data_IF_672145836392
#
_entry.id   IF_672145836392
#
_cell.length_a   1.000
_cell.length_b   1.000
_cell.length_c   1.000
_cell.angle_alpha   90.00
_cell.angle_beta   90.00
_cell.angle_gamma   90.00
#
_symmetry.space_group_name_H-M   'P 1'
#
loop_
_entity.id
_entity.type
_entity.pdbx_description
1 polymer ?
#
# COMPACT_ATOMS: atom_id res chain seq x y z
N UNK A 1 -4.68 10.47 1.99
CA UNK A 1 -3.71 9.99 2.92
C UNK A 1 -3.24 9.27 2.54
N UNK A 2 -3.91 7.47 1.96
CA UNK A 2 -3.75 6.31 1.29
C UNK A 2 -2.32 6.59 0.32
N UNK A 3 -2.57 7.19 -0.56
CA UNK A 3 -2.19 7.78 -1.57
C UNK A 3 -0.74 8.17 -1.28
N UNK A 4 -0.04 9.27 -0.78
CA UNK A 4 0.80 9.68 0.35
C UNK A 4 1.45 8.89 0.92
N UNK A 5 0.64 8.20 1.75
CA UNK A 5 1.58 7.09 2.73
C UNK A 5 2.07 6.03 1.74
N UNK A 6 1.74 5.80 0.31
CA UNK A 6 2.10 4.47 -0.52
C UNK A 6 3.58 5.53 -0.67
N UNK A 7 3.15 6.61 -1.14
CA UNK A 7 4.20 7.45 -1.47
C UNK A 7 5.85 7.28 -0.80
N UNK A 8 5.40 7.73 0.81
CA UNK A 8 6.12 7.92 1.71
C UNK A 8 6.66 6.15 2.30
N UNK A 9 6.26 5.30 1.91
CA UNK A 9 6.61 4.24 1.85
C UNK A 9 7.53 3.71 0.56
N UNK A 10 7.64 4.07 -0.50
CA UNK A 10 8.64 4.26 -1.62
C UNK A 10 9.74 4.53 -1.14
N UNK A 11 9.95 5.89 -0.75
CA UNK A 11 11.37 6.68 -0.20
C UNK A 11 11.76 6.36 1.47
N UNK A 12 11.12 5.70 2.29
CA UNK A 12 11.84 5.42 3.42
C UNK A 12 10.97 4.53 4.13
N UNK A 13 11.85 4.11 5.41
CA UNK A 13 11.40 2.87 6.00
C UNK A 13 9.98 3.05 6.72
N UNK A 14 9.30 2.20 6.88
CA UNK A 14 7.71 2.03 7.34
C UNK A 14 8.21 2.50 8.98
N UNK A 15 9.40 2.34 9.23
CA UNK A 15 9.68 2.73 11.01
C UNK A 15 9.73 4.01 11.32
N UNK A 16 9.99 4.91 9.99
CA UNK A 16 10.30 6.34 10.44
C UNK A 16 9.47 7.00 9.64
N UNK A 17 8.49 6.64 9.36
CA UNK A 17 7.14 7.56 8.90
C UNK A 17 6.60 7.82 9.49
N UNK A 18 6.38 9.45 9.87
CA UNK A 18 5.64 9.96 11.18
C UNK A 18 4.34 10.29 10.68
N UNK A 19 3.34 10.45 11.56
CA UNK A 19 1.76 11.42 11.12
C UNK A 19 2.33 12.49 10.39
N UNK A 20 3.23 13.40 11.19
CA UNK A 20 3.52 14.37 10.36
C UNK A 20 4.30 14.07 8.56
N UNK A 21 4.89 13.72 8.46
CA UNK A 21 4.92 13.33 6.74
C UNK A 21 4.57 13.18 6.33
N UNK A 22 2.97 12.25 6.89
CA UNK A 22 1.85 11.38 6.25
C UNK A 22 1.10 12.86 6.08
N UNK A 23 0.43 13.53 6.75
CA UNK A 23 -0.22 14.62 6.39
C UNK A 23 0.42 15.57 5.78
N UNK A 24 1.60 15.99 5.50
CA UNK A 24 2.43 17.26 4.81
C UNK A 24 2.60 16.36 3.15
N UNK A 25 2.67 15.17 3.32
CA UNK A 25 2.60 14.46 1.73
C UNK A 25 1.31 13.96 1.36
N UNK A 26 0.24 14.71 2.15
CA UNK A 26 -1.44 14.46 1.56
C UNK A 26 -1.42 16.01 1.47
N UNK A 27 -0.94 16.55 1.65
CA UNK A 27 -1.46 18.23 1.57
C UNK A 27 -3.12 18.17 2.80
N UNK A 28 -2.65 17.69 3.61
CA UNK A 28 -3.91 17.52 4.62
C UNK A 28 -3.49 17.84 6.10
N UNK A 29 -4.64 18.30 7.18
CA UNK A 29 -4.03 19.07 8.64
C UNK A 29 -4.22 17.54 9.30
N UNK A 30 -3.46 17.53 10.84
CA UNK A 30 -3.45 16.70 11.17
C UNK A 30 -4.93 16.23 11.87
N UNK A 31 -5.71 17.12 12.15
CA UNK A 31 -7.43 17.13 12.81
C UNK A 31 -7.52 16.41 11.58
N UNK A 32 -7.71 16.46 10.18
CA UNK A 32 -8.30 15.58 9.49
C UNK A 32 -7.59 14.25 9.37
N UNK A 33 -6.60 13.40 9.67
CA UNK A 33 -5.68 12.65 9.97
C UNK A 33 -6.49 11.96 11.07
N UNK A 34 -6.87 12.80 11.59
CA UNK A 34 -7.48 12.17 13.53
C UNK A 34 -9.09 12.00 13.13
N UNK A 35 -9.71 12.55 11.70
CA UNK A 35 -10.99 11.73 11.65
C UNK A 35 -11.04 10.77 11.15
N UNK A 36 -10.27 10.35 10.42
CA UNK A 36 -10.97 9.27 9.45
C UNK A 36 -9.56 7.89 10.16
N UNK A 37 -8.26 8.18 10.69
CA UNK A 37 -7.61 7.42 11.21
C UNK A 37 -6.86 7.82 12.63
N UNK A 38 -7.20 6.50 13.50
CA UNK A 38 -6.99 6.32 15.00
C UNK A 38 -5.38 6.50 15.31
N UNK A 39 -4.88 5.97 14.19
CA UNK A 39 -3.60 6.02 14.60
C UNK A 39 -2.91 5.62 13.10
N UNK A 40 -1.23 5.57 12.92
CA UNK A 40 -0.89 5.41 12.18
C UNK A 40 -1.16 3.90 11.35
N UNK A 41 -0.83 2.65 12.13
CA UNK A 41 -1.59 1.72 11.89
C UNK A 41 -2.87 1.30 11.34
N UNK A 42 -3.93 2.29 11.73
CA UNK A 42 -4.89 2.00 10.98
C UNK A 42 -5.13 2.37 9.70
N UNK A 43 -4.24 3.34 9.61
CA UNK A 43 -3.74 3.76 8.05
C UNK A 43 -3.39 2.96 7.31
N UNK A 44 -2.38 2.12 7.81
CA UNK A 44 -1.51 1.08 6.92
C UNK A 44 -2.44 -0.10 6.74
N UNK A 45 -3.38 -0.52 7.98
CA UNK A 45 -4.24 -1.89 7.14
C UNK A 45 -5.35 -1.11 5.96
N UNK A 46 -5.65 -0.15 6.30
CA UNK A 46 -6.29 0.47 5.23
C UNK A 46 -6.08 0.78 3.85
N UNK A 47 -4.69 1.16 3.92
CA UNK A 47 -3.60 1.14 2.88
C UNK A 47 -3.48 -0.33 2.09
N UNK A 48 -3.46 -1.11 3.01
CA UNK A 48 -3.11 -2.71 2.67
C UNK A 48 -4.21 -3.13 2.29
N UNK A 49 -5.61 -2.71 2.46
CA UNK A 49 -6.82 -3.34 2.37
C UNK A 49 -7.39 -2.51 0.45
N UNK A 50 -6.82 -1.70 0.96
CA UNK A 50 -7.08 -0.72 -0.73
C UNK A 50 -6.62 -1.45 -1.67
N UNK A 51 -4.94 -1.73 -1.51
CA UNK A 51 -3.94 -2.37 -2.18
C UNK A 51 -4.34 -3.82 -2.83
N UNK A 52 -4.79 -4.63 -1.67
CA UNK A 52 -5.78 -5.83 -1.76
C UNK A 52 -6.65 -5.78 -2.88
N UNK A 53 -7.55 -4.81 -2.78
CA UNK A 53 -8.71 -4.43 -3.24
C UNK A 53 -8.34 -4.63 -4.87
N UNK A 54 -7.09 -3.59 -5.04
CA UNK A 54 -6.79 -3.33 -6.45
C UNK A 54 -6.43 -4.23 -7.23
N UNK A 55 -5.80 -5.26 -6.59
CA UNK A 55 -5.08 -6.89 -6.54
C UNK A 55 -6.41 -7.43 -7.12
N UNK A 56 -8.06 -7.92 -6.25
CA UNK A 56 -8.81 -8.28 -6.65
C UNK A 56 -9.49 -7.94 -8.32
N UNK A 57 -9.60 -6.53 -7.88
CA UNK A 57 -10.35 -6.08 -9.28
C UNK A 57 -9.44 -6.37 -10.21
N UNK A 58 -8.26 -6.32 -10.33
CA UNK A 58 -7.48 -6.52 -11.65
C UNK A 58 -7.88 -8.28 -11.77
N UNK A 59 -7.15 -9.00 -10.74
CA UNK A 59 -7.91 -10.45 -10.96
C UNK A 59 -9.44 -11.08 -11.20
N UNK A 60 -10.20 -10.09 -11.06
CA UNK A 60 -11.72 -9.96 -11.50
C UNK A 60 -11.87 -9.38 -12.80
N UNK A 61 -10.76 -9.31 -13.30
CA UNK A 61 -11.04 -8.77 -14.79
C UNK A 61 -11.41 -9.89 -15.53
N UNK A 62 -10.34 -11.03 -15.23
CA UNK A 62 -10.18 -12.34 -16.19
C UNK A 62 -10.12 -13.23 -15.30
N UNK A 63 -11.13 -14.20 -14.81
CA UNK A 63 -11.15 -15.15 -13.99
C UNK A 63 -10.27 -16.61 -14.30
N UNK A 64 -9.75 -16.63 -15.66
CA UNK A 64 -9.18 -17.72 -15.94
C UNK A 64 -7.57 -17.37 -16.22
N UNK A 65 -7.30 -16.19 -15.13
CA UNK A 65 -5.51 -16.19 -14.65
C UNK A 65 -4.74 -16.02 -16.43
N UNK A 66 -5.17 -15.23 -16.98
CA UNK A 66 -4.73 -15.24 -18.65
C UNK A 66 -3.35 -14.34 -18.23
N UNK A 67 -2.04 -15.01 -18.68
CA UNK A 67 -0.73 -14.02 -18.67
C UNK A 67 -0.72 -12.60 -18.66
N UNK A 68 -1.02 -12.06 -19.42
CA UNK A 68 -1.82 -10.80 -19.46
C UNK A 68 -2.38 -10.00 -17.60
N UNK A 69 -3.51 -10.36 -17.13
CA UNK A 69 -3.95 -10.23 -16.09
C UNK A 69 -2.72 -10.73 -14.96
N UNK A 70 -2.06 -11.74 -14.76
CA UNK A 70 -1.46 -12.20 -13.90
C UNK A 70 0.00 -11.18 -14.53
N UNK A 71 0.65 -10.72 -15.24
CA UNK A 71 1.63 -9.57 -15.66
C UNK A 71 1.33 -7.90 -15.17
N UNK A 72 0.09 -7.63 -15.47
CA UNK A 72 -0.65 -6.42 -14.63
C UNK A 72 -0.32 -6.31 -13.08
N UNK A 73 -1.47 -7.91 -12.44
CA UNK A 73 -1.06 -7.84 -10.80
C UNK A 73 0.41 -8.17 -10.47
N UNK A 74 1.39 -8.03 -11.08
CA UNK A 74 2.90 -8.51 -10.92
C UNK A 74 3.35 -7.11 -11.27
N UNK A 75 3.01 -6.15 -12.03
CA UNK A 75 3.38 -5.01 -12.44
C UNK A 75 2.70 -3.93 -10.96
N UNK A 76 2.02 -4.36 -10.68
CA UNK A 76 0.99 -3.30 -9.62
C UNK A 76 2.06 -3.95 -8.35
N UNK A 77 2.22 -5.27 -7.84
CA UNK A 77 2.86 -5.50 -6.77
C UNK A 77 4.71 -5.16 -6.89
N UNK A 78 5.01 -4.69 -7.92
CA UNK A 78 6.16 -4.64 -8.03
C UNK A 78 6.38 -2.94 -8.12
N UNK A 79 5.29 -2.59 -8.14
CA UNK A 79 5.52 -0.73 -8.59
C UNK A 79 5.19 -0.45 -7.12
N UNK A 80 4.36 -0.94 -6.10
CA UNK A 80 4.16 -0.65 -4.60
C UNK A 80 5.16 -1.72 -3.76
N UNK A 81 6.32 -2.28 -4.38
CA UNK A 81 6.83 -3.44 -3.59
C UNK A 81 7.04 -2.73 -2.14
N UNK A 82 7.20 -2.11 -1.80
CA UNK A 82 8.12 -1.44 -0.55
C UNK A 82 7.06 -1.26 0.24
N UNK A 83 5.65 -1.09 -0.04
CA UNK A 83 4.16 -1.25 1.10
C UNK A 83 3.74 -2.60 1.11
N UNK A 84 4.55 -3.81 0.61
CA UNK A 84 4.30 -5.28 0.48
C UNK A 84 5.29 -5.80 0.93
N UNK A 85 6.75 -5.35 1.13
CA UNK A 85 7.98 -5.79 1.92
C UNK A 85 7.81 -4.95 3.25
N UNK A 86 7.34 -4.04 3.75
CA UNK A 86 7.43 -3.70 4.86
C UNK A 86 6.03 -3.41 5.91
N UNK A 87 4.83 -3.78 5.02
CA UNK A 87 3.47 -3.62 5.86
C UNK A 87 2.95 -5.08 5.75
N UNK A 88 3.54 -6.24 5.82
CA UNK A 88 3.16 -7.54 5.87
C UNK A 88 3.61 -8.61 6.58
N UNK A 89 3.30 -9.72 6.76
CA UNK A 89 4.00 -10.90 7.79
C UNK A 89 4.58 -11.67 6.27
N UNK A 90 3.99 -11.51 5.24
CA UNK A 90 4.78 -12.35 4.12
C UNK A 90 5.74 -11.96 3.69
N UNK A 91 6.83 -11.29 4.17
CA UNK A 91 7.93 -10.88 3.35
C UNK A 91 8.78 -11.57 3.46
N UNK A 92 8.90 -12.83 3.77
CA UNK A 92 9.55 -14.26 3.29
C UNK A 92 9.44 -14.67 1.95
N UNK A 93 8.25 -14.42 1.63
CA UNK A 93 7.70 -15.78 0.08
C UNK A 93 8.63 -14.68 -1.37
N UNK A 94 8.26 -13.20 -1.04
CA UNK A 94 7.98 -12.32 -2.21
C UNK A 94 9.49 -11.81 -2.62
N UNK A 95 10.94 -12.17 -1.74
CA UNK A 95 11.87 -12.17 -1.67
C UNK A 95 12.72 -13.12 -2.43
N UNK A 96 12.11 -14.25 -2.38
CA UNK A 96 12.06 -16.16 -3.17
C UNK A 96 11.73 -16.32 -4.36
N UNK A 97 10.97 -15.39 -5.22
CA UNK A 97 10.34 -15.67 -7.18
C UNK A 97 11.60 -14.28 -7.45
#
# INVERSE_FOLDING_TARGET
MIQGFIHLLQTQPLETITITDIVKASQVSRTTFYHYFDSRDSLLKDSLTHSLDQIKIILNQNLLFHRAVLTEMLDYIRENRAFFLHGSPITPILIRL
#
